data_IF_518871236561
#
_entry.id   IF_518871236561
#
_cell.length_a   1.000
_cell.length_b   1.000
_cell.length_c   1.000
_cell.angle_alpha   90.00
_cell.angle_beta   90.00
_cell.angle_gamma   90.00
#
_symmetry.space_group_name_H-M   'P 1'
#
loop_
_entity.id
_entity.type
_entity.pdbx_description
1 polymer ?
#
# COMPACT_ATOMS: atom_id res chain seq x y z
N UNK A 1 -28.79 -29.83 16.36
CA UNK A 1 -27.45 -28.75 16.28
C UNK A 1 -27.00 -29.11 15.29
N UNK A 2 -26.93 -28.51 13.98
CA UNK A 2 -26.67 -28.28 12.88
C UNK A 2 -25.99 -27.48 12.73
N UNK A 3 -24.95 -27.77 11.83
CA UNK A 3 -23.27 -27.01 11.79
C UNK A 3 -24.06 -25.44 10.87
N UNK A 4 -23.65 -24.23 10.91
CA UNK A 4 -23.94 -22.94 10.50
C UNK A 4 -22.59 -23.17 8.97
N UNK A 5 -23.17 -23.43 7.83
CA UNK A 5 -22.79 -22.95 6.24
C UNK A 5 -21.96 -21.52 6.73
N UNK A 6 -20.37 -21.46 6.04
CA UNK A 6 -19.91 -20.39 6.17
C UNK A 6 -19.83 -20.13 4.19
N UNK A 7 -20.34 -18.99 3.67
CA UNK A 7 -19.94 -18.50 2.41
C UNK A 7 -20.07 -18.76 1.27
N UNK A 8 -21.08 -18.58 0.48
CA UNK A 8 -21.01 -18.64 -1.18
C UNK A 8 -21.13 -17.29 -1.82
N UNK A 9 -20.50 -16.92 -2.82
CA UNK A 9 -20.56 -15.74 -3.29
C UNK A 9 -21.65 -14.97 -3.83
N UNK A 10 -22.37 -14.18 -3.32
CA UNK A 10 -23.64 -13.19 -3.64
C UNK A 10 -23.59 -13.09 -5.00
N UNK A 11 -23.40 -12.78 -6.27
CA UNK A 11 -23.90 -12.62 -7.54
C UNK A 11 -25.26 -13.13 -7.65
N UNK A 12 -26.15 -12.95 -6.96
CA UNK A 12 -27.58 -13.20 -7.11
C UNK A 12 -28.05 -12.26 -7.86
N UNK A 13 -28.94 -12.16 -9.70
CA UNK A 13 -29.19 -11.39 -10.44
C UNK A 13 -30.53 -10.43 -10.09
N UNK A 14 -29.92 -9.69 -9.06
CA UNK A 14 -30.84 -8.77 -8.79
C UNK A 14 -29.85 -7.14 -8.03
N UNK A 15 -29.07 -6.60 -8.59
CA UNK A 15 -27.86 -5.72 -8.01
C UNK A 15 -28.35 -4.55 -7.52
N UNK A 16 -28.99 -3.66 -6.88
CA UNK A 16 -29.53 -2.52 -6.57
C UNK A 16 -28.37 -1.41 -7.41
N UNK A 17 -28.74 -0.30 -7.87
CA UNK A 17 -27.99 0.93 -8.57
C UNK A 17 -26.51 0.87 -7.71
N UNK A 18 -25.59 1.09 -8.32
CA UNK A 18 -24.12 1.09 -7.24
C UNK A 18 -24.43 3.10 -6.96
N UNK A 19 -24.73 2.52 -5.86
CA UNK A 19 -24.35 3.87 -4.93
C UNK A 19 -23.35 4.71 -4.83
N UNK A 20 -23.63 5.83 -5.45
CA UNK A 20 -22.33 6.83 -6.08
C UNK A 20 -21.22 7.61 -4.68
N UNK A 21 -21.00 6.53 -3.88
CA UNK A 21 -20.39 7.03 -2.41
C UNK A 21 -18.64 6.19 -2.52
N UNK A 22 -17.94 7.46 -2.30
CA UNK A 22 -16.07 6.98 -2.39
C UNK A 22 -16.17 6.23 -0.89
N UNK A 23 -15.75 4.75 -0.98
CA UNK A 23 -15.40 4.33 0.41
C UNK A 23 -15.08 4.70 1.41
N UNK A 24 -15.33 5.08 2.31
CA UNK A 24 -15.22 4.98 4.14
C UNK A 24 -13.59 4.34 4.59
N UNK A 25 -13.26 4.78 5.70
CA UNK A 25 -12.07 4.36 5.67
C UNK A 25 -12.14 3.75 7.44
N UNK A 26 -11.79 2.58 7.80
CA UNK A 26 -11.64 1.94 9.05
C UNK A 26 -10.46 2.25 10.08
N UNK A 27 -10.60 3.28 10.69
CA UNK A 27 -9.31 3.31 11.68
C UNK A 27 -8.61 2.24 11.62
N UNK A 28 -7.22 2.70 11.67
CA UNK A 28 -6.34 1.42 11.39
C UNK A 28 -5.98 0.56 12.52
N UNK A 29 -5.92 1.05 14.10
CA UNK A 29 -6.09 0.11 15.07
C UNK A 29 -7.19 -1.11 14.72
N UNK A 30 -8.43 -1.02 14.07
CA UNK A 30 -9.29 -2.11 13.32
C UNK A 30 -8.20 -3.10 12.33
N UNK A 31 -7.12 -2.87 12.11
CA UNK A 31 -6.51 -4.15 11.20
C UNK A 31 -5.14 -4.32 12.24
N UNK A 32 -4.53 -5.68 11.29
CA UNK A 32 -3.76 -6.11 11.92
C UNK A 32 -2.30 -5.36 11.83
N UNK A 33 -1.57 -5.51 12.63
CA UNK A 33 0.05 -5.33 12.82
C UNK A 33 0.73 -6.12 12.42
N UNK A 34 0.46 -7.23 11.84
CA UNK A 34 0.84 -8.58 11.39
C UNK A 34 1.19 -8.10 9.91
N UNK A 35 3.19 -8.31 9.75
CA UNK A 35 3.80 -7.50 8.45
C UNK A 35 3.54 -8.75 7.47
N UNK A 36 3.75 -9.79 7.26
CA UNK A 36 3.38 -10.71 6.73
C UNK A 36 1.79 -10.45 5.96
N UNK A 37 0.52 -10.40 7.19
CA UNK A 37 -0.39 -10.34 6.47
C UNK A 37 -0.20 -8.71 5.24
N UNK A 38 -0.22 -8.03 5.74
CA UNK A 38 0.13 -6.21 5.11
C UNK A 38 0.62 -6.58 4.01
N UNK A 39 2.05 -7.40 3.66
CA UNK A 39 2.57 -7.80 2.46
C UNK A 39 2.61 -8.68 1.87
N UNK A 40 1.75 -9.66 2.04
CA UNK A 40 1.22 -10.70 1.10
C UNK A 40 0.18 -10.79 1.01
N UNK A 41 -0.60 -10.12 2.04
CA UNK A 41 -2.28 -11.06 1.86
C UNK A 41 -3.11 -9.67 1.78
N UNK A 42 -2.57 -8.31 1.44
CA UNK A 42 -3.32 -7.36 1.10
C UNK A 42 -4.39 -6.37 2.24
N UNK A 43 -3.67 -7.14 3.64
CA UNK A 43 -4.43 -6.72 4.64
C UNK A 43 -5.16 -5.42 4.97
N UNK A 44 -4.15 -4.79 4.44
CA UNK A 44 -4.35 -3.30 4.80
C UNK A 44 -5.87 -2.57 3.67
N UNK A 45 -6.03 -3.35 2.75
CA UNK A 45 -7.14 -3.05 1.90
C UNK A 45 -8.70 -3.46 2.68
N UNK A 46 -8.47 -4.21 4.13
CA UNK A 46 -9.69 -4.40 4.70
C UNK A 46 -9.94 -3.00 5.41
N UNK A 47 -9.41 -1.71 5.41
CA UNK A 47 -9.46 -0.34 5.94
C UNK A 47 -10.47 0.01 4.86
N UNK A 48 -11.03 -0.21 3.57
CA UNK A 48 -12.10 0.10 2.67
C UNK A 48 -13.20 -0.33 3.08
N UNK A 49 -14.22 0.40 2.77
CA UNK A 49 -15.65 -0.25 3.09
C UNK A 49 -16.30 0.23 1.75
N UNK A 50 -17.38 -0.70 1.11
CA UNK A 50 -18.05 -0.40 0.00
C UNK A 50 -19.55 -1.14 0.79
N UNK A 51 -20.62 0.18 0.29
CA UNK A 51 -22.02 0.33 0.68
C UNK A 51 -22.12 0.76 2.01
N UNK A 52 -23.45 1.22 2.24
CA UNK A 52 -24.36 2.14 3.31
C UNK A 52 -23.48 2.10 4.43
N UNK A 53 -23.74 3.74 4.47
CA UNK A 53 -22.95 4.10 6.10
C UNK A 53 -24.47 3.22 7.33
N UNK A 54 -24.09 2.24 7.87
CA UNK A 54 -24.92 1.64 8.60
C UNK A 54 -24.11 0.51 9.96
N UNK A 55 -22.92 1.35 10.07
CA UNK A 55 -22.46 0.88 11.22
C UNK A 55 -21.80 1.96 11.75
N UNK A 56 -22.49 2.62 12.49
CA UNK A 56 -22.79 4.25 13.43
C UNK A 56 -21.74 3.81 14.68
N UNK A 57 -20.51 3.00 15.12
CA UNK A 57 -19.95 2.94 15.77
C UNK A 57 -18.60 2.26 15.68
N UNK A 58 -17.95 2.30 14.23
CA UNK A 58 -16.54 1.82 14.11
C UNK A 58 -16.05 3.55 13.73
N UNK A 59 -14.90 3.50 14.39
CA UNK A 59 -13.93 4.12 14.59
C UNK A 59 -13.53 4.64 12.86
N UNK A 60 -13.53 5.38 12.57
CA UNK A 60 -12.73 5.86 11.11
C UNK A 60 -12.04 7.33 10.90
N UNK A 61 -11.59 7.13 10.06
CA UNK A 61 -10.25 7.85 9.75
C UNK A 61 -9.70 8.26 8.40
N UNK A 62 -8.85 9.22 8.10
CA UNK A 62 -8.46 9.68 7.00
C UNK A 62 -7.21 9.04 6.58
N UNK A 63 -6.43 8.57 7.95
CA UNK A 63 -5.18 8.10 7.44
C UNK A 63 -4.69 6.67 6.99
N UNK A 64 -4.50 6.10 5.88
CA UNK A 64 -4.16 4.86 5.27
C UNK A 64 -3.27 4.42 5.59
N UNK A 65 -3.58 2.44 5.95
CA UNK A 65 -1.99 1.82 5.86
C UNK A 65 -1.29 2.14 4.54
N UNK A 66 -0.47 2.32 4.15
CA UNK A 66 0.34 2.25 3.02
C UNK A 66 1.58 1.51 2.54
N UNK A 67 2.03 0.75 3.88
CA UNK A 67 3.26 0.04 4.01
C UNK A 67 2.89 -1.24 4.74
N UNK A 68 3.79 -2.12 5.24
CA UNK A 68 3.84 -2.95 6.28
C UNK A 68 4.07 -1.92 7.97
N UNK A 69 4.25 -1.07 8.07
CA UNK A 69 4.21 -0.32 8.98
C UNK A 69 2.81 0.31 9.64
N UNK A 70 1.93 -0.51 10.59
CA UNK A 70 0.84 -0.20 11.04
C UNK A 70 1.12 1.06 12.16
N UNK A 71 1.90 1.75 12.40
CA UNK A 71 1.79 2.84 13.35
C UNK A 71 1.67 4.12 12.75
N UNK A 72 1.13 5.29 13.97
CA UNK A 72 0.73 6.15 13.43
C UNK A 72 1.76 7.14 12.51
N UNK A 73 3.22 7.12 12.88
CA UNK A 73 4.04 8.08 12.25
C UNK A 73 4.17 7.18 10.57
N UNK A 74 4.07 6.32 10.46
CA UNK A 74 3.78 5.62 8.75
C UNK A 74 2.78 5.36 8.42
N UNK A 75 1.07 6.39 8.73
CA UNK A 75 0.26 6.48 7.88
C UNK A 75 0.11 7.33 6.66
N UNK A 76 -0.49 7.30 6.05
CA UNK A 76 -0.61 8.19 4.90
C UNK A 76 -1.75 9.28 5.13
N UNK A 77 -1.44 10.35 5.12
CA UNK A 77 -3.16 11.47 5.35
C UNK A 77 -3.32 11.42 4.10
N UNK A 78 -4.67 11.04 3.61
CA UNK A 78 -5.19 11.16 2.64
C UNK A 78 -5.87 12.45 1.99
N UNK A 79 -5.65 13.50 3.11
CA UNK A 79 -6.64 14.85 2.80
C UNK A 79 -4.90 15.43 2.63
N UNK A 80 -3.98 15.01 2.49
CA UNK A 80 -3.21 16.23 1.49
C UNK A 80 -2.59 15.95 0.24
N UNK A 81 -3.25 14.38 -0.54
CA UNK A 81 -3.61 14.22 -1.86
C UNK A 81 -4.22 14.97 -2.38
N UNK A 82 -4.70 15.00 -3.81
CA UNK A 82 -5.49 15.32 -4.92
C UNK A 82 -6.45 13.99 -5.08
N UNK A 83 -7.68 14.24 -5.86
CA UNK A 83 -8.32 12.67 -5.87
C UNK A 83 -7.54 11.82 -6.76
N UNK A 84 -6.83 11.83 -7.63
CA UNK A 84 -6.27 11.17 -8.54
C UNK A 84 -4.95 9.74 -7.84
N UNK A 85 -4.61 10.63 -6.77
CA UNK A 85 -3.49 10.51 -5.59
C UNK A 85 -4.16 9.34 -4.61
N UNK A 86 -5.33 9.93 -4.03
CA UNK A 86 -6.35 9.21 -3.33
C UNK A 86 -6.66 7.79 -3.74
N UNK A 87 -7.42 7.61 -5.16
CA UNK A 87 -7.67 6.77 -5.45
C UNK A 87 -6.62 5.51 -5.99
N UNK A 88 -5.81 6.01 -6.11
CA UNK A 88 -4.12 5.21 -6.04
C UNK A 88 -3.96 4.38 -4.84
N UNK A 89 -3.51 5.42 -4.21
CA UNK A 89 -3.11 4.81 -3.13
C UNK A 89 -4.20 3.95 -2.33
N UNK A 90 -5.38 4.49 -2.11
CA UNK A 90 -6.52 3.45 -1.77
C UNK A 90 -6.29 2.15 -3.09
N UNK A 91 -6.27 1.95 -3.92
CA UNK A 91 -5.74 1.03 -4.52
C UNK A 91 -4.22 0.00 -4.92
N UNK A 92 -3.49 0.75 -4.24
CA UNK A 92 -2.02 -0.16 -4.21
C UNK A 92 -2.25 -0.44 -2.41
N UNK A 93 -3.35 -0.27 -1.85
CA UNK A 93 -3.62 -1.30 -0.75
C UNK A 93 -3.93 -3.01 -0.95
N UNK A 94 -4.52 -3.12 -1.99
CA UNK A 94 -4.30 -4.73 -3.05
C UNK A 94 -3.10 -4.82 -2.92
N UNK A 95 -2.00 -4.41 -3.44
CA UNK A 95 -0.78 -4.54 -3.82
C UNK A 95 -0.13 -5.76 -3.29
N UNK A 96 0.07 -6.98 -3.95
CA UNK A 96 0.87 -8.01 -3.10
C UNK A 96 1.85 -8.69 -4.48
N UNK A 97 2.93 -9.80 -4.15
CA UNK A 97 3.71 -10.05 -4.84
C UNK A 97 2.43 -11.22 -5.55
N UNK A 98 3.06 -11.99 -6.84
CA UNK A 98 2.30 -13.08 -7.32
C UNK A 98 3.23 -14.35 -7.71
N UNK A 99 4.35 -14.40 -7.42
CA UNK A 99 5.66 -15.09 -7.65
C UNK A 99 6.13 -14.84 -6.56
N UNK A 100 7.00 -16.16 -6.42
CA UNK A 100 8.11 -16.31 -5.05
C UNK A 100 9.24 -15.69 -5.67
N UNK A 101 10.08 -15.32 -6.61
CA UNK A 101 10.71 -14.71 -7.54
C UNK A 101 11.00 -13.48 -7.50
N UNK A 102 9.85 -12.90 -6.84
CA UNK A 102 9.70 -11.05 -7.02
C UNK A 102 10.93 -10.50 -7.10
N UNK A 103 11.86 -10.45 -6.31
CA UNK A 103 13.18 -10.52 -5.85
C UNK A 103 13.91 -10.22 -6.93
N UNK A 104 13.54 -11.18 -7.95
CA UNK A 104 15.04 -10.86 -9.04
C UNK A 104 13.93 -10.94 -10.39
N UNK A 105 12.64 -10.84 -10.12
CA UNK A 105 11.75 -11.11 -11.60
C UNK A 105 11.49 -9.30 -11.92
N UNK A 106 10.98 -9.50 -13.46
CA UNK A 106 10.61 -8.47 -13.96
C UNK A 106 9.52 -7.56 -13.16
N UNK A 107 9.95 -6.54 -12.73
CA UNK A 107 9.42 -5.45 -11.61
C UNK A 107 7.75 -5.86 -12.09
N UNK A 108 7.11 -5.12 -13.13
CA UNK A 108 5.87 -5.08 -13.76
C UNK A 108 5.21 -6.42 -13.43
N UNK A 109 6.03 -7.84 -13.48
CA UNK A 109 5.15 -8.82 -13.81
C UNK A 109 5.54 -9.92 -12.36
N UNK A 110 6.06 -8.96 -11.54
CA UNK A 110 6.47 -9.68 -9.62
C UNK A 110 5.05 -9.36 -8.98
N UNK A 111 3.97 -8.53 -9.26
CA UNK A 111 2.68 -7.88 -8.43
C UNK A 111 1.82 -8.12 -9.28
N UNK A 112 0.27 -7.80 -8.67
CA UNK A 112 -1.02 -8.18 -8.81
C UNK A 112 -1.22 -6.59 -9.95
N UNK A 113 -0.61 -6.00 -10.43
CA UNK A 113 -0.64 -4.68 -11.12
C UNK A 113 -2.14 -4.75 -11.95
N UNK A 114 -2.58 -5.37 -12.46
CA UNK A 114 -3.80 -5.75 -13.41
C UNK A 114 -4.83 -5.48 -12.24
N UNK A 115 -4.96 -6.31 -11.21
CA UNK A 115 -5.78 -5.99 -10.08
C UNK A 115 -5.59 -4.90 -9.66
N UNK A 116 -4.80 -4.25 -9.14
CA UNK A 116 -4.68 -2.45 -9.10
C UNK A 116 -5.05 -1.83 -9.47
N UNK A 117 -4.84 -1.81 -11.22
CA UNK A 117 -5.83 -0.94 -12.12
C UNK A 117 -6.84 -1.39 -12.47
N UNK A 118 -7.60 -2.32 -12.22
CA UNK A 118 -8.99 -2.89 -12.39
C UNK A 118 -10.01 -1.84 -11.49
N UNK A 119 -9.36 -2.34 -10.00
CA UNK A 119 -9.54 -1.54 -8.54
C UNK A 119 -9.82 -0.38 -8.71
N UNK A 120 -8.78 0.45 -8.98
CA UNK A 120 -8.74 1.82 -9.36
C UNK A 120 -9.57 2.41 -10.23
N UNK A 121 -10.11 1.62 -11.47
CA UNK A 121 -10.89 1.90 -12.19
C UNK A 121 -12.80 1.70 -11.54
N UNK A 122 -12.57 0.99 -10.68
CA UNK A 122 -13.72 0.78 -10.03
C UNK A 122 -14.13 1.79 -9.11
N UNK A 123 -13.16 1.89 -8.06
CA UNK A 123 -12.71 3.55 -7.20
C UNK A 123 -13.28 4.90 -7.92
N UNK A 124 -12.39 5.13 -9.47
CA UNK A 124 -12.39 6.02 -10.54
C UNK A 124 -14.31 6.34 -10.75
N UNK A 125 -14.89 5.18 -11.20
CA UNK A 125 -16.68 4.91 -11.49
C UNK A 125 -16.94 5.39 -10.41
N UNK A 126 -16.90 4.96 -8.91
CA UNK A 126 -17.74 4.69 -7.68
C UNK A 126 -17.51 6.41 -7.52
N UNK A 127 -16.44 6.95 -7.23
CA UNK A 127 -16.59 8.81 -7.19
C UNK A 127 -17.08 9.62 -7.75
N UNK A 128 -17.30 8.77 -9.67
CA UNK A 128 -17.41 9.85 -10.68
C UNK A 128 -16.30 10.33 -11.23
N UNK A 129 -15.17 9.89 -10.78
CA UNK A 129 -13.84 10.69 -11.03
C UNK A 129 -13.52 10.27 -12.62
N UNK A 130 -13.54 11.50 -13.42
CA UNK A 130 -12.91 10.92 -14.98
C UNK A 130 -11.85 10.98 -14.71
N UNK A 131 -10.96 9.45 -15.17
CA UNK A 131 -9.86 9.37 -14.97
C UNK A 131 -8.85 10.14 -16.08
N UNK A 132 -8.01 10.62 -15.90
CA UNK A 132 -6.98 11.08 -17.19
C UNK A 132 -5.61 10.62 -17.19
N UNK A 133 -4.86 11.04 -18.56
CA UNK A 133 -3.47 10.32 -18.24
C UNK A 133 -2.69 11.14 -16.83
N UNK A 134 -2.31 10.06 -15.78
CA UNK A 134 -1.21 10.23 -14.77
C UNK A 134 -0.02 9.74 -15.10
N UNK A 135 1.18 10.18 -14.69
CA UNK A 135 2.33 10.02 -14.26
C UNK A 135 2.62 9.75 -12.85
N UNK A 136 3.41 8.55 -12.55
CA UNK A 136 3.60 8.32 -11.04
C UNK A 136 4.75 7.56 -10.93
N UNK A 137 6.10 7.73 -9.80
CA UNK A 137 7.24 7.14 -10.30
C UNK A 137 7.14 6.07 -9.26
N UNK A 138 8.03 5.34 -9.64
CA UNK A 138 8.39 3.80 -9.10
C UNK A 138 10.08 3.89 -8.45
N UNK A 139 10.32 3.78 -7.30
CA UNK A 139 11.96 3.18 -7.33
C UNK A 139 11.94 1.71 -6.35
N UNK A 140 12.48 1.18 -7.45
CA UNK A 140 12.26 -0.40 -6.83
C UNK A 140 14.03 -0.78 -5.95
N UNK A 141 13.83 -1.36 -5.09
CA UNK A 141 15.37 -1.44 -4.38
C UNK A 141 15.81 -3.21 -4.69
N UNK A 142 16.76 -3.39 -4.96
CA UNK A 142 16.91 -5.14 -5.05
C UNK A 142 18.13 -4.59 -4.68
N UNK A 143 18.33 -5.87 -3.34
CA UNK A 143 18.93 -6.13 -2.62
C UNK A 143 19.79 -7.57 -2.08
N UNK A 144 20.92 -7.85 -2.22
CA UNK A 144 21.66 -8.52 -1.18
C UNK A 144 21.87 -8.69 0.18
N UNK A 145 21.48 -9.34 1.29
CA UNK A 145 21.48 -9.00 2.38
C UNK A 145 22.95 -9.86 2.69
N UNK A 146 23.88 -9.24 3.54
CA UNK A 146 25.18 -10.25 3.93
C UNK A 146 24.71 -11.15 5.28
N UNK A 147 25.37 -11.88 5.25
CA UNK A 147 25.39 -13.07 6.62
C UNK A 147 25.15 -12.89 7.80
N UNK A 148 25.95 -11.66 8.30
CA UNK A 148 25.78 -11.24 9.39
C UNK A 148 25.63 -9.75 9.57
N UNK A 149 24.56 -9.58 9.02
CA UNK A 149 24.05 -8.29 8.68
C UNK A 149 23.12 -8.08 10.32
N UNK A 150 23.14 -7.04 10.52
CA UNK A 150 22.62 -6.67 11.85
C UNK A 150 20.98 -6.59 11.59
N UNK A 151 19.89 -7.32 11.85
CA UNK A 151 18.38 -7.57 10.93
C UNK A 151 17.66 -6.46 12.14
N UNK A 152 18.21 -6.03 13.61
CA UNK A 152 17.12 -5.14 14.00
C UNK A 152 17.88 -3.56 13.46
N UNK A 153 18.97 -3.25 13.45
CA UNK A 153 19.30 -2.05 12.62
C UNK A 153 19.23 -1.62 11.77
N UNK A 154 18.94 -2.57 10.51
CA UNK A 154 18.55 -2.14 9.29
C UNK A 154 16.96 -2.30 9.24
N UNK A 155 16.18 -2.99 10.65
CA UNK A 155 14.79 -2.61 10.34
C UNK A 155 14.44 -1.00 10.76
N UNK A 156 15.26 -0.65 11.73
CA UNK A 156 14.32 0.24 12.47
C UNK A 156 15.48 1.63 11.50
N UNK A 157 16.25 1.80 10.64
CA UNK A 157 16.62 2.33 9.39
C UNK A 157 15.42 2.37 8.54
N UNK A 158 14.85 1.02 7.79
CA UNK A 158 13.77 1.44 6.95
C UNK A 158 12.92 1.95 7.49
N UNK A 159 12.63 1.58 8.62
CA UNK A 159 10.99 2.23 9.22
C UNK A 159 11.33 3.48 9.88
N UNK A 160 12.74 4.03 10.35
CA UNK A 160 12.97 5.73 10.39
C UNK A 160 12.92 6.24 8.88
N UNK A 161 13.56 5.71 8.14
CA UNK A 161 13.34 6.70 6.18
C UNK A 161 12.16 6.66 6.20
N UNK A 162 11.18 5.24 6.61
CA UNK A 162 9.88 5.54 5.92
C UNK A 162 8.99 6.99 6.55
N UNK A 163 9.29 6.68 7.71
CA UNK A 163 8.70 8.14 8.79
C UNK A 163 8.80 9.18 7.80
N UNK A 164 10.31 9.20 7.80
CA UNK A 164 10.72 10.45 6.73
C UNK A 164 10.19 10.97 5.63
N UNK A 165 9.82 10.00 5.07
CA UNK A 165 9.59 9.76 3.56
C UNK A 165 7.86 10.41 3.47
N UNK A 166 6.86 9.27 4.43
CA UNK A 166 5.72 9.61 5.08
C UNK A 166 5.43 11.46 5.44
N UNK A 167 6.47 11.99 6.31
CA UNK A 167 6.67 12.95 6.65
C UNK A 167 7.26 14.23 5.61
N UNK A 168 7.57 14.04 4.60
CA UNK A 168 7.79 14.92 3.20
C UNK A 168 7.18 14.88 2.74
N UNK A 169 6.02 13.75 2.73
CA UNK A 169 4.89 14.00 1.60
C UNK A 169 5.17 13.28 0.02
N UNK A 170 3.67 12.85 -0.35
CA UNK A 170 4.42 12.17 -1.48
C UNK A 170 4.47 10.67 -2.06
N UNK A 171 4.82 10.37 -1.12
CA UNK A 171 4.92 8.68 -1.19
C UNK A 171 3.31 8.11 -0.98
N UNK A 172 2.68 7.18 -1.81
CA UNK A 172 1.57 6.52 -2.18
C UNK A 172 1.27 5.44 -1.29
N UNK A 173 2.99 4.70 -1.44
CA UNK A 173 2.64 2.80 -0.96
C UNK A 173 4.24 2.67 -0.77
N UNK A 174 4.63 1.91 0.24
CA UNK A 174 6.07 1.85 0.25
C UNK A 174 5.86 0.36 0.67
N UNK A 175 6.27 -0.77 0.17
CA UNK A 175 6.37 -2.39 0.27
C UNK A 175 7.55 -2.92 0.62
N UNK A 176 8.32 -3.96 1.07
CA UNK A 176 9.21 -4.66 1.15
C UNK A 176 8.99 -6.45 1.30
N UNK A 177 9.66 -7.32 0.88
CA UNK A 177 9.49 -8.67 1.17
C UNK A 177 10.38 -9.15 2.32
N UNK A 178 10.47 -10.60 1.48
CA UNK A 178 10.89 -11.15 2.63
C UNK A 178 12.22 -11.82 2.28
N UNK A 179 13.67 -11.90 2.12
CA UNK A 179 14.69 -12.14 1.96
C UNK A 179 14.97 -14.03 1.23
N UNK A 180 14.87 -13.98 -0.19
CA UNK A 180 14.88 -15.43 -0.62
C UNK A 180 16.03 -16.37 -0.16
N UNK A 181 16.02 -17.93 -0.28
CA UNK A 181 17.21 -18.88 0.17
C UNK A 181 18.69 -18.17 -0.16
N UNK A 182 18.57 -17.00 -1.12
CA UNK A 182 20.30 -16.20 -1.77
C UNK A 182 20.11 -15.30 -1.30
N UNK A 183 19.30 -14.59 0.11
CA UNK A 183 19.60 -13.59 0.91
C UNK A 183 19.09 -12.29 -0.25
N UNK A 184 18.37 -12.59 -1.18
CA UNK A 184 17.87 -11.44 -2.21
C UNK A 184 16.55 -11.18 -1.22
N UNK A 185 16.46 -9.45 -1.76
CA UNK A 185 14.96 -8.85 -1.34
C UNK A 185 14.89 -7.85 -2.54
N UNK A 186 13.69 -7.99 -2.50
CA UNK A 186 12.92 -6.43 -3.15
C UNK A 186 12.25 -5.40 -2.06
N UNK A 187 12.39 -4.16 -2.25
CA UNK A 187 11.73 -3.06 -1.68
C UNK A 187 11.10 -2.06 -2.70
N UNK A 188 10.16 -1.71 -2.60
CA UNK A 188 9.51 -0.58 -3.58
C UNK A 188 8.50 0.41 -2.94
N UNK A 189 9.15 1.61 -3.47
CA UNK A 189 7.91 2.73 -3.41
C UNK A 189 7.14 3.04 -4.54
N UNK A 190 6.17 3.73 -4.17
CA UNK A 190 4.99 4.52 -5.31
C UNK A 190 5.15 6.08 -4.83
N UNK A 191 5.38 6.99 -5.68
CA UNK A 191 5.18 8.31 -5.55
C UNK A 191 4.50 8.74 -6.27
N UNK A 192 3.85 9.83 -6.08
CA UNK A 192 2.99 10.61 -6.76
C UNK A 192 4.17 11.40 -7.99
N UNK A 193 3.46 12.38 -9.59
CA UNK A 193 4.97 12.71 -9.61
C UNK A 193 4.73 14.29 -9.31
N UNK A 194 5.99 14.62 -8.55
CA UNK A 194 6.52 16.03 -8.23
C UNK A 194 7.34 16.55 -9.22
N UNK A 195 6.75 17.70 -9.82
CA UNK A 195 8.21 18.28 -10.44
C UNK A 195 9.75 17.95 -9.72
N UNK A 196 10.36 17.41 -10.04
CA UNK A 196 11.97 16.83 -9.99
C UNK A 196 12.74 16.86 -8.76
N UNK A 197 12.59 17.74 -7.77
CA UNK A 197 13.03 18.72 -6.71
C UNK A 197 13.00 18.02 -5.27
N UNK A 198 12.04 17.63 -5.00
CA UNK A 198 11.65 16.67 -3.48
C UNK A 198 12.10 15.11 -3.30
N UNK A 199 12.09 14.32 -4.29
CA UNK A 199 12.68 13.10 -4.50
C UNK A 199 14.45 13.24 -4.03
N UNK A 200 15.25 14.08 -4.64
CA UNK A 200 16.61 14.02 -4.76
C UNK A 200 17.18 14.52 -3.43
N UNK A 201 15.84 15.43 -2.42
CA UNK A 201 16.79 16.10 -1.30
C UNK A 201 16.52 14.94 0.04
N UNK A 202 14.99 13.90 -0.48
CA UNK A 202 14.80 12.61 0.53
C UNK A 202 16.36 11.60 0.54
N UNK A 203 16.55 11.61 -0.79
CA UNK A 203 17.62 10.49 -0.71
C UNK A 203 18.93 11.07 -0.65
N UNK A 204 19.01 12.55 -0.71
CA UNK A 204 20.48 13.00 -0.21
C UNK A 204 20.80 13.56 1.14
N UNK A 205 19.62 13.81 1.76
CA UNK A 205 19.48 14.22 2.75
C UNK A 205 20.07 12.77 4.08
N UNK A 206 20.17 11.14 2.99
CA UNK A 206 20.50 10.11 4.01
C UNK A 206 22.16 10.30 3.89
N UNK A 207 22.85 10.99 4.74
CA UNK A 207 23.79 11.03 4.99
C UNK A 207 24.74 9.77 4.29
N UNK A 208 25.30 10.52 3.79
CA UNK A 208 26.90 9.60 2.59
C UNK A 208 28.14 9.28 3.84
N UNK A 209 27.75 9.15 5.57
CA UNK A 209 28.58 8.67 6.04
C UNK A 209 28.79 7.20 6.50
N UNK A 210 30.05 6.03 5.95
CA UNK A 210 30.67 5.07 6.49
C UNK A 210 29.75 4.12 6.17
N UNK A 211 29.87 3.35 5.47
CA UNK A 211 29.95 1.85 5.07
C UNK A 211 31.27 1.87 5.07
N UNK A 212 32.57 1.60 6.13
CA UNK A 212 33.80 1.19 5.18
C UNK A 212 33.55 -0.53 5.87
#
# INVERSE_FOLDING_TARGET
MAPVEIGQPVFGVDSPKPTSQSPSLYDHTLITTDFDALKFHAAASLQLQFGHAHETAALQSDLLITSPYNDPKHLLDLKTLDTPNQLLAKALTILRPIRDDYATAPYTESFNWQAVFNFLRDLAQTNGYRWETQHFYVVVFRSRLQADIDKQRLHDLDAYSHQEAVASGGLLKYWFGTKDGERRNLATCEFIFLSFYFILRAVADGDTRSLA
#
